data_IF_898308475298
#
_entry.id   IF_898308475298
#
_cell.length_a   1.000
_cell.length_b   1.000
_cell.length_c   1.000
_cell.angle_alpha   90.00
_cell.angle_beta   90.00
_cell.angle_gamma   90.00
#
_symmetry.space_group_name_H-M   'P 1'
#
loop_
_entity.id
_entity.type
_entity.pdbx_description
1 polymer ?
#
# COMPACT_ATOMS: atom_id res chain seq x y z
N UNK A 1 21.52 -10.73 3.61
CA UNK A 1 20.60 -10.72 2.80
C UNK A 1 21.11 -10.53 1.60
N UNK A 2 20.43 -11.62 1.00
CA UNK A 2 20.58 -11.69 -0.58
C UNK A 2 20.36 -10.78 -1.75
N UNK A 3 20.67 -10.65 -2.52
CA UNK A 3 20.55 -9.40 -3.64
C UNK A 3 19.49 -10.19 -4.90
N UNK A 4 18.44 -9.66 -5.36
CA UNK A 4 17.64 -10.94 -6.44
C UNK A 4 17.46 -9.65 -7.47
N UNK A 5 17.66 -9.86 -8.70
CA UNK A 5 17.27 -8.95 -10.02
C UNK A 5 15.65 -9.51 -10.54
N UNK A 6 14.65 -8.64 -10.49
CA UNK A 6 13.68 -9.44 -10.96
C UNK A 6 13.44 -8.49 -12.35
N UNK A 7 13.00 -9.23 -13.03
CA UNK A 7 11.93 -8.34 -14.63
C UNK A 7 10.50 -8.58 -14.58
N UNK A 8 9.38 -8.43 -13.39
CA UNK A 8 8.42 -9.17 -13.53
C UNK A 8 7.12 -8.44 -13.45
N UNK A 9 6.29 -8.65 -13.94
CA UNK A 9 5.41 -7.98 -14.01
C UNK A 9 4.07 -8.14 -13.13
N UNK A 10 3.32 -7.12 -13.28
CA UNK A 10 1.44 -6.82 -11.99
C UNK A 10 1.58 -8.04 -10.93
N UNK A 11 2.93 -6.97 -10.14
CA UNK A 11 2.96 -7.76 -8.68
C UNK A 11 1.49 -7.13 -8.26
N UNK A 12 0.26 -7.12 -7.18
CA UNK A 12 -0.69 -7.27 -6.71
C UNK A 12 -0.54 -6.61 -5.58
N UNK A 13 -1.05 -5.40 -5.34
CA UNK A 13 -1.72 -4.77 -4.51
C UNK A 13 -3.12 -4.29 -4.14
N UNK A 14 -3.67 -4.92 -3.00
CA UNK A 14 -4.90 -4.66 -3.33
C UNK A 14 -5.18 -3.07 -2.07
N UNK A 15 -6.39 -2.66 -2.77
CA UNK A 15 -7.08 -1.37 -1.81
C UNK A 15 -8.23 -1.90 -1.50
N UNK A 16 -8.80 -1.16 -0.77
CA UNK A 16 -10.22 -1.08 -0.26
C UNK A 16 -11.18 -0.53 -1.46
N UNK A 17 -11.93 -0.78 -2.13
CA UNK A 17 -13.04 0.13 -3.17
C UNK A 17 -13.64 1.01 -2.59
N UNK A 18 -13.58 2.10 -3.15
CA UNK A 18 -13.99 3.35 -2.64
C UNK A 18 -15.18 3.80 -3.42
N UNK A 19 -16.04 3.04 -4.13
CA UNK A 19 -17.42 2.95 -5.03
C UNK A 19 -18.73 3.66 -3.78
N UNK A 20 -18.48 3.53 -2.63
CA UNK A 20 -19.79 3.86 -2.40
C UNK A 20 -20.43 5.00 -1.25
N UNK A 21 -19.49 6.13 -1.60
CA UNK A 21 -20.01 7.39 -1.44
C UNK A 21 -19.56 8.45 -2.55
N UNK A 22 -20.97 9.08 -2.99
CA UNK A 22 -20.82 10.30 -3.91
C UNK A 22 -19.29 11.01 -3.74
N UNK A 23 -19.01 12.11 -4.39
CA UNK A 23 -17.60 12.57 -3.43
C UNK A 23 -18.50 13.70 -3.01
N UNK A 24 -17.81 13.52 -1.45
CA UNK A 24 -19.00 14.21 -0.44
C UNK A 24 -18.47 15.87 -0.39
N UNK A 25 -17.79 16.08 -1.31
CA UNK A 25 -17.75 17.55 -1.40
C UNK A 25 -18.97 18.12 -2.76
N UNK A 26 -19.05 17.34 -3.94
CA UNK A 26 -20.42 18.07 -4.49
C UNK A 26 -21.81 18.28 -3.94
N UNK A 27 -21.67 17.63 -3.01
CA UNK A 27 -23.28 17.46 -2.41
C UNK A 27 -23.22 18.64 -1.41
N UNK A 28 -22.21 19.52 -1.26
CA UNK A 28 -21.95 20.06 -0.09
C UNK A 28 -22.14 21.34 -0.67
N UNK A 29 -21.93 21.71 -2.27
CA UNK A 29 -21.66 23.12 -2.95
C UNK A 29 -22.59 22.70 -3.85
N UNK A 30 -23.14 24.44 -4.74
CA UNK A 30 -24.14 24.89 -5.76
C UNK A 30 -23.10 24.55 -7.22
N UNK A 31 -22.05 25.70 -7.34
CA UNK A 31 -21.94 25.76 -7.87
C UNK A 31 -20.15 25.11 -8.26
N UNK A 32 -19.30 25.03 -9.48
CA UNK A 32 -18.28 24.62 -10.27
C UNK A 32 -17.40 25.20 -9.24
N UNK A 33 -17.40 26.44 -8.98
CA UNK A 33 -16.38 27.71 -8.13
C UNK A 33 -15.80 27.38 -6.92
N UNK A 34 -17.07 26.59 -6.25
CA UNK A 34 -17.43 26.46 -4.79
C UNK A 34 -16.63 25.07 -4.64
N UNK A 35 -16.80 24.35 -5.59
CA UNK A 35 -16.64 23.01 -5.97
C UNK A 35 -15.13 22.75 -5.81
N UNK A 36 -14.03 23.91 -6.00
CA UNK A 36 -12.80 24.27 -6.47
C UNK A 36 -12.08 24.74 -5.29
N UNK A 37 -12.71 25.71 -4.45
CA UNK A 37 -12.78 25.85 -3.14
C UNK A 37 -12.97 25.48 -2.11
N UNK A 38 -13.94 24.48 -2.03
CA UNK A 38 -13.67 23.32 -1.14
C UNK A 38 -12.55 21.98 -1.51
N UNK A 39 -12.65 21.77 -2.88
CA UNK A 39 -11.15 20.95 -3.28
C UNK A 39 -10.03 21.60 -2.52
N UNK A 40 -10.04 23.03 -2.84
CA UNK A 40 -8.48 23.09 -2.20
C UNK A 40 -8.42 23.24 -0.68
N UNK A 41 -9.42 23.38 -0.15
CA UNK A 41 -9.40 23.77 1.72
C UNK A 41 -9.47 21.87 2.07
N UNK A 42 -10.20 21.12 0.98
CA UNK A 42 -10.33 19.80 1.68
C UNK A 42 -8.18 19.02 0.91
N UNK A 43 -7.63 20.03 0.43
CA UNK A 43 -6.49 19.40 0.27
C UNK A 43 -5.67 20.14 1.03
N UNK A 44 -5.81 21.18 1.54
CA UNK A 44 -4.78 21.36 2.94
C UNK A 44 -4.74 20.58 3.72
N UNK A 45 -5.64 19.25 3.98
CA UNK A 45 -5.23 18.37 4.90
C UNK A 45 -4.48 16.63 4.16
N UNK A 46 -5.22 16.78 2.86
CA UNK A 46 -4.33 15.80 2.48
C UNK A 46 -3.17 15.69 2.45
N UNK A 47 -2.61 14.47 3.16
CA UNK A 47 -1.10 14.34 3.26
C UNK A 47 -0.66 13.87 1.83
N UNK A 48 -1.99 13.69 1.02
CA UNK A 48 -0.70 13.47 -0.46
C UNK A 48 -0.93 14.69 -1.11
N UNK A 49 -2.06 15.56 -1.57
CA UNK A 49 -1.95 17.14 -1.81
C UNK A 49 -0.74 17.95 -0.96
N UNK A 50 -0.87 17.75 -0.12
CA UNK A 50 0.97 17.98 0.74
C UNK A 50 1.80 18.00 0.70
N UNK A 51 2.20 16.68 0.28
CA UNK A 51 3.33 15.97 -0.33
C UNK A 51 3.54 16.63 -1.90
N UNK A 52 2.71 16.43 -2.81
CA UNK A 52 2.63 17.08 -4.00
C UNK A 52 2.77 18.48 -4.39
N UNK A 53 2.79 19.48 -3.09
CA UNK A 53 3.17 20.45 -3.35
C UNK A 53 4.38 21.31 -2.06
N UNK A 54 5.40 19.95 -2.20
CA UNK A 54 6.31 20.11 -1.25
C UNK A 54 6.55 20.07 0.14
N UNK A 55 5.56 20.17 0.80
CA UNK A 55 5.07 20.34 2.06
C UNK A 55 5.11 19.10 3.04
N UNK A 56 5.95 18.15 2.29
CA UNK A 56 6.37 16.55 3.40
C UNK A 56 7.81 16.92 3.25
N UNK A 57 8.15 16.86 4.86
CA UNK A 57 9.29 16.63 4.88
C UNK A 57 10.02 15.03 4.93
N UNK A 58 9.51 14.37 4.27
CA UNK A 58 9.95 12.80 4.52
C UNK A 58 9.98 12.03 3.02
N UNK A 59 9.68 13.07 2.05
CA UNK A 59 9.43 12.84 0.70
C UNK A 59 9.45 13.84 -0.12
N UNK A 60 10.58 14.21 -0.46
CA UNK A 60 10.93 15.08 -1.88
C UNK A 60 9.47 15.24 -3.00
N UNK A 61 9.05 16.19 -3.39
CA UNK A 61 8.18 15.86 -4.48
C UNK A 61 8.48 15.39 -5.73
N UNK A 62 10.10 15.30 -6.11
CA UNK A 62 10.65 15.05 -7.79
C UNK A 62 10.55 13.34 -6.77
N UNK A 63 9.96 12.79 -5.91
CA UNK A 63 10.05 11.46 -5.73
C UNK A 63 8.18 10.84 -6.19
N UNK A 64 7.88 11.56 -6.52
CA UNK A 64 6.65 11.15 -6.60
C UNK A 64 6.13 11.02 -8.50
N UNK A 65 5.21 10.12 -8.24
CA UNK A 65 4.69 9.55 -9.79
C UNK A 65 4.55 10.61 -10.53
N UNK A 66 3.99 11.88 -10.46
CA UNK A 66 3.65 12.86 -11.39
C UNK A 66 4.67 13.30 -12.25
N UNK A 67 6.30 13.29 -11.76
CA UNK A 67 6.76 13.91 -12.43
C UNK A 67 7.64 13.63 -13.71
N UNK A 68 7.00 11.74 -13.97
CA UNK A 68 7.58 10.62 -15.34
C UNK A 68 7.01 11.63 -16.53
N UNK A 69 6.30 12.60 -17.26
CA UNK A 69 5.89 12.96 -18.21
C UNK A 69 5.31 14.73 -18.05
N UNK A 70 5.54 15.21 -19.46
CA UNK A 70 4.74 16.74 -19.51
C UNK A 70 3.70 16.24 -19.89
N UNK A 71 2.74 17.17 -18.47
CA UNK A 71 1.21 17.64 -18.58
C UNK A 71 0.31 17.28 -19.46
N UNK A 72 0.50 16.28 -20.49
CA UNK A 72 -0.73 15.96 -20.83
C UNK A 72 -0.97 13.96 -20.98
N UNK A 73 -0.14 13.17 -20.00
CA UNK A 73 -0.46 12.01 -20.01
C UNK A 73 -0.75 11.77 -18.78
N UNK A 74 -1.72 11.82 -18.39
CA UNK A 74 -2.56 11.21 -17.16
C UNK A 74 -2.47 9.44 -17.15
N UNK A 75 -0.99 8.87 -16.24
CA UNK A 75 -1.08 7.50 -16.10
C UNK A 75 -1.80 7.26 -15.13
N UNK A 76 -2.75 5.90 -15.29
CA UNK A 76 -3.71 5.20 -14.45
C UNK A 76 -2.74 5.07 -12.84
N UNK A 77 -2.82 5.23 -11.39
CA UNK A 77 -2.30 4.37 -10.63
C UNK A 77 -1.43 5.50 -10.09
N UNK A 78 -1.03 7.08 -10.56
CA UNK A 78 -0.06 8.04 -9.63
C UNK A 78 -0.91 8.34 -8.66
N UNK A 79 -2.04 8.86 -8.39
CA UNK A 79 -2.41 8.91 -7.36
C UNK A 79 -2.58 8.07 -6.05
N UNK A 80 -3.04 6.25 -6.61
CA UNK A 80 -2.74 5.37 -5.81
C UNK A 80 -1.29 5.33 -5.26
N UNK A 81 -0.21 5.51 -6.28
CA UNK A 81 0.96 5.34 -6.10
C UNK A 81 1.49 6.24 -4.83
N UNK A 82 1.42 7.48 -5.07
CA UNK A 82 1.13 8.47 -4.02
C UNK A 82 0.97 8.60 -2.93
N UNK A 83 -0.49 8.14 -2.51
CA UNK A 83 -1.36 7.50 -1.57
C UNK A 83 -0.33 6.83 -0.83
N UNK A 84 0.00 5.54 -1.63
CA UNK A 84 0.77 4.58 -0.48
C UNK A 84 1.88 5.14 -0.19
N UNK A 85 2.87 6.05 -0.23
CA UNK A 85 3.73 6.68 0.42
C UNK A 85 3.31 8.00 1.37
N UNK A 86 2.01 8.40 1.37
CA UNK A 86 1.91 9.67 2.07
C UNK A 86 0.54 9.51 2.61
N UNK A 87 0.27 8.62 2.88
CA UNK A 87 -1.02 8.14 3.83
C UNK A 87 -0.52 6.77 4.63
N UNK A 88 -0.01 7.40 5.87
CA UNK A 88 0.92 6.49 6.94
C UNK A 88 -0.25 6.33 8.08
N UNK A 89 0.03 5.01 8.89
CA UNK A 89 -0.67 4.73 10.27
C UNK A 89 0.09 5.04 11.00
N UNK A 90 -0.70 5.53 12.68
CA UNK A 90 0.03 5.51 13.57
C UNK A 90 0.59 4.35 14.16
N UNK A 91 2.30 4.38 14.28
CA UNK A 91 2.61 3.22 14.42
C UNK A 91 3.06 2.53 13.29
N UNK A 92 3.32 2.97 11.96
CA UNK A 92 3.48 2.44 10.57
C UNK A 92 3.28 0.82 10.68
N UNK A 93 3.80 0.61 9.89
CA UNK A 93 3.52 -1.04 9.37
C UNK A 93 5.03 -1.62 9.01
N UNK A 94 4.88 -2.68 9.09
CA UNK A 94 6.06 -3.78 9.17
C UNK A 94 7.48 -3.35 8.78
N UNK A 95 7.65 -2.53 7.64
CA UNK A 95 8.73 -2.05 7.31
C UNK A 95 8.62 -0.58 6.46
N UNK A 96 7.90 0.47 7.06
CA UNK A 96 7.68 1.56 7.43
C UNK A 96 6.83 2.21 8.48
N UNK A 97 7.74 3.51 8.90
CA UNK A 97 7.71 3.67 10.17
C UNK A 97 5.95 5.08 9.69
N UNK A 98 5.37 5.84 10.69
CA UNK A 98 4.30 7.04 10.78
C UNK A 98 5.11 8.00 10.18
N UNK A 99 6.54 8.40 9.76
CA UNK A 99 6.82 9.59 9.14
C UNK A 99 6.86 9.23 7.27
N UNK A 100 6.37 8.04 6.68
CA UNK A 100 6.76 8.04 5.93
C UNK A 100 6.10 6.39 5.02
N UNK A 101 4.97 6.28 4.28
CA UNK A 101 4.69 5.03 4.24
C UNK A 101 5.49 4.31 2.59
N UNK A 102 5.11 3.30 2.51
CA UNK A 102 5.89 2.49 1.13
C UNK A 102 4.65 2.04 0.68
N UNK A 103 5.24 0.88 -0.71
CA UNK A 103 4.28 0.32 -1.12
C UNK A 103 4.51 -0.77 -1.06
N UNK A 104 3.51 -1.73 -0.58
CA UNK A 104 3.06 -3.23 -0.27
C UNK A 104 2.25 -3.74 -1.59
N UNK A 105 3.38 -4.81 -2.10
CA UNK A 105 2.86 -5.47 -3.09
C UNK A 105 3.14 -7.35 -2.85
N UNK A 106 2.62 -8.27 -3.80
CA UNK A 106 3.38 -9.35 -3.71
C UNK A 106 2.77 -9.92 -4.98
N UNK A 107 3.35 -11.40 -5.56
CA UNK A 107 3.53 -12.26 -7.18
C UNK A 107 2.25 -12.93 -6.85
N UNK A 108 1.72 -13.35 -5.50
CA UNK A 108 0.21 -14.03 -5.63
C UNK A 108 -0.94 -13.29 -4.88
N UNK A 109 -1.89 -13.07 -5.76
CA UNK A 109 -2.84 -12.47 -5.15
C UNK A 109 -3.58 -13.07 -4.09
N UNK A 110 -3.49 -14.23 -4.03
CA UNK A 110 -3.78 -15.15 -2.18
C UNK A 110 -3.49 -14.30 -1.14
N UNK A 111 -1.74 -13.94 -1.38
CA UNK A 111 -0.85 -13.96 -0.21
C UNK A 111 -1.45 -11.65 -0.69
N UNK A 112 -1.85 -11.26 -0.87
CA UNK A 112 -2.56 -9.99 -0.71
C UNK A 112 -3.62 -9.88 -0.61
N UNK A 113 -4.73 -10.72 -0.84
CA UNK A 113 -5.37 -10.86 0.25
C UNK A 113 -5.42 -11.46 1.47
N UNK A 114 -4.53 -12.28 2.04
CA UNK A 114 -4.21 -12.54 3.26
C UNK A 114 -3.56 -11.67 3.85
N UNK A 115 -2.92 -10.48 3.56
CA UNK A 115 -2.49 -9.38 4.06
C UNK A 115 -3.66 -8.61 4.49
N UNK A 116 -4.18 -8.16 3.85
CA UNK A 116 -5.81 -6.95 3.53
C UNK A 116 -6.38 -7.40 4.81
N UNK A 117 -6.86 -8.89 4.28
CA UNK A 117 -7.52 -9.77 5.71
C UNK A 117 -7.13 -9.86 6.97
N UNK A 118 -5.90 -10.23 7.16
CA UNK A 118 -5.59 -9.79 8.12
C UNK A 118 -5.27 -8.53 9.20
N UNK A 119 -5.65 -7.55 8.54
CA UNK A 119 -5.50 -5.67 8.65
C UNK A 119 -6.61 -5.85 9.05
N UNK A 120 -7.79 -6.15 8.33
CA UNK A 120 -9.46 -5.61 8.47
C UNK A 120 -9.47 -6.16 9.97
N UNK A 121 -9.41 -7.96 10.03
CA UNK A 121 -9.87 -8.09 10.92
C UNK A 121 -9.38 -8.56 12.20
N UNK A 122 -8.16 -7.53 12.60
CA UNK A 122 -7.63 -6.94 13.17
C UNK A 122 -8.22 -5.72 14.01
N UNK A 123 -8.51 -4.97 12.83
CA UNK A 123 -9.65 -3.76 13.24
C UNK A 123 -11.12 -4.03 14.02
N UNK A 124 -11.93 -5.15 13.18
CA UNK A 124 -12.92 -5.95 13.39
C UNK A 124 -12.55 -5.87 15.03
N UNK A 125 -11.69 -6.72 15.37
CA UNK A 125 -11.27 -7.10 16.95
C UNK A 125 -10.86 -6.16 17.49
N UNK A 126 -11.09 -4.65 17.63
CA UNK A 126 -10.97 -3.54 18.19
C UNK A 126 -12.71 -3.28 18.52
N UNK A 127 -13.36 -3.33 17.61
CA UNK A 127 -14.98 -3.30 17.77
C UNK A 127 -15.64 -4.17 18.27
N UNK A 128 -15.16 -5.80 18.71
CA UNK A 128 -15.79 -6.86 18.86
C UNK A 128 -16.91 -7.37 17.98
N UNK A 129 -17.23 -6.34 16.96
CA UNK A 129 -18.13 -6.77 15.59
C UNK A 129 -17.37 -7.51 14.43
N UNK A 130 -17.91 -8.42 14.44
CA UNK A 130 -16.92 -9.45 12.99
C UNK A 130 -18.45 -9.95 12.05
N UNK A 131 -19.23 -8.50 11.49
CA UNK A 131 -20.04 -8.70 10.42
C UNK A 131 -19.94 -7.40 9.56
N UNK A 132 -19.17 -7.92 8.41
CA UNK A 132 -18.51 -6.66 7.48
C UNK A 132 -18.56 -7.20 6.24
N UNK A 133 -18.54 -6.78 5.29
CA UNK A 133 -18.20 -6.86 4.04
C UNK A 133 -17.42 -6.13 3.58
N UNK A 134 -15.86 -5.84 2.73
CA UNK A 134 -15.19 -5.20 2.23
C UNK A 134 -15.11 -5.73 0.84
N UNK A 135 -15.32 -4.53 -0.10
CA UNK A 135 -14.71 -4.89 -2.02
C UNK A 135 -12.90 -4.45 -2.07
N UNK A 136 -12.66 -5.19 -2.38
CA UNK A 136 -11.01 -4.53 -2.33
C UNK A 136 -11.15 -4.57 -4.25
N UNK A 137 -9.88 -4.20 -4.66
CA UNK A 137 -9.38 -3.79 -6.38
C UNK A 137 -7.96 -4.14 -6.04
N UNK A 138 -7.50 -4.85 -7.15
CA UNK A 138 -6.29 -5.32 -7.55
C UNK A 138 -5.63 -4.16 -8.44
N UNK A 139 -4.20 -3.35 -7.53
CA UNK A 139 -3.29 -2.72 -8.68
C UNK A 139 -2.39 -3.39 -8.85
N UNK A 140 -2.18 -3.88 -10.40
CA UNK A 140 -0.91 -4.40 -10.96
C UNK A 140 0.06 -3.51 -11.17
N UNK A 141 1.35 -3.73 -10.76
CA UNK A 141 2.62 -3.03 -10.79
C UNK A 141 3.92 -4.01 -11.59
N UNK A 142 4.69 -3.29 -12.37
CA UNK A 142 6.00 -3.60 -12.59
C UNK A 142 6.98 -3.51 -12.07
N UNK A 143 7.68 -4.59 -12.27
CA UNK A 143 8.86 -4.07 -11.09
C UNK A 143 10.05 -4.40 -11.59
N UNK A 144 11.53 -4.32 -12.16
CA UNK A 144 12.24 -4.33 -13.22
C UNK A 144 13.44 -3.66 -12.54
N UNK A 145 15.02 -4.63 -11.69
CA UNK A 145 15.70 -4.11 -11.50
C UNK A 145 16.29 -5.04 -9.98
N UNK A 146 17.24 -4.34 -9.32
CA UNK A 146 17.82 -5.37 -8.30
C UNK A 146 17.02 -4.89 -6.92
N UNK A 147 17.10 -6.27 -6.07
CA UNK A 147 16.44 -5.31 -4.42
C UNK A 147 16.98 -6.81 -3.33
N UNK A 148 16.85 -6.06 -2.59
CA UNK A 148 17.12 -6.30 -1.51
C UNK A 148 15.82 -7.60 -1.25
N UNK A 149 16.79 -9.20 -0.63
CA UNK A 149 15.83 -10.00 -0.79
C UNK A 149 16.02 -10.98 0.83
N UNK A 150 15.01 -11.39 1.72
CA UNK A 150 15.60 -12.08 3.24
C UNK A 150 14.70 -13.16 3.09
N UNK A 151 14.19 -13.78 1.49
CA UNK A 151 13.69 -14.88 1.50
C UNK A 151 14.44 -16.11 2.27
N UNK A 152 15.89 -16.39 2.14
CA UNK A 152 16.95 -16.78 2.89
C UNK A 152 16.80 -16.57 4.35
N UNK A 153 16.70 -15.59 5.14
CA UNK A 153 16.72 -15.62 6.42
C UNK A 153 15.38 -15.39 7.06
N UNK A 154 14.22 -16.54 7.75
CA UNK A 154 13.31 -16.84 7.80
C UNK A 154 13.48 -16.53 9.19
N UNK A 155 14.69 -16.91 9.65
CA UNK A 155 14.69 -16.45 11.33
C UNK A 155 14.91 -15.21 11.51
N UNK A 156 15.25 -13.78 10.86
CA UNK A 156 15.06 -12.51 10.87
C UNK A 156 14.13 -11.94 11.77
N UNK A 157 14.12 -11.20 13.06
CA UNK A 157 13.31 -11.01 13.69
C UNK A 157 12.14 -9.69 13.32
N UNK A 158 13.04 -9.36 12.24
CA UNK A 158 11.42 -8.65 11.03
C UNK A 158 10.61 -9.14 10.89
N UNK A 159 10.28 -10.55 10.65
CA UNK A 159 9.77 -12.00 9.61
C UNK A 159 9.04 -11.88 11.13
N UNK A 160 9.23 -11.88 12.75
CA UNK A 160 8.28 -12.34 13.06
C UNK A 160 6.95 -11.78 13.05
N UNK A 161 5.78 -12.74 13.22
CA UNK A 161 4.39 -12.63 12.94
C UNK A 161 3.07 -12.00 14.01
N UNK A 162 4.29 -11.60 15.14
CA UNK A 162 3.65 -10.52 16.45
C UNK A 162 3.97 -9.00 15.91
N UNK A 163 3.43 -8.68 15.18
CA UNK A 163 3.69 -6.86 15.37
C UNK A 163 4.87 -6.19 16.33
N UNK A 164 3.97 -6.25 17.64
CA UNK A 164 5.02 -5.83 18.64
C UNK A 164 6.46 -5.68 18.77
N UNK A 165 7.25 -7.31 18.04
CA UNK A 165 8.00 -7.89 18.02
C UNK A 165 8.86 -7.28 16.37
N UNK A 166 7.58 -7.60 15.03
CA UNK A 166 8.32 -8.02 13.96
C UNK A 166 8.50 -6.37 12.96
N UNK A 167 7.34 -5.60 13.78
CA UNK A 167 7.43 -4.32 13.43
C UNK A 167 8.79 -3.45 13.35
N UNK A 168 9.06 -3.00 14.32
CA UNK A 168 10.31 -2.34 15.78
C UNK A 168 11.26 -2.68 14.87
N UNK A 169 11.45 -4.17 14.33
CA UNK A 169 12.77 -4.66 13.28
C UNK A 169 13.15 -4.53 12.38
N UNK A 170 11.75 -4.47 11.07
CA UNK A 170 11.28 -4.35 9.82
C UNK A 170 11.54 -3.17 9.35
N UNK A 171 10.84 -2.04 10.64
CA UNK A 171 11.32 -0.70 10.65
C UNK A 171 12.90 -0.32 10.65
N UNK A 172 13.13 -0.76 11.50
CA UNK A 172 14.86 -0.53 11.69
C UNK A 172 15.46 -0.96 10.26
N UNK A 173 15.43 -2.10 10.09
CA UNK A 173 15.77 -2.58 8.79
C UNK A 173 14.93 -1.93 7.48
N UNK A 174 14.18 -1.33 7.61
CA UNK A 174 13.55 -1.03 5.80
C UNK A 174 14.71 0.94 6.30
N UNK A 175 14.61 1.62 6.97
CA UNK A 175 15.26 2.42 7.35
C UNK A 175 16.95 2.23 6.97
N UNK A 176 17.86 1.23 7.56
CA UNK A 176 18.86 1.04 6.73
C UNK A 176 19.33 0.66 5.55
N UNK A 177 17.94 -0.17 4.95
CA UNK A 177 18.24 -0.39 3.12
C UNK A 177 18.12 0.81 2.96
N UNK A 178 16.87 1.52 2.79
CA UNK A 178 16.56 2.99 2.23
C UNK A 178 17.95 3.89 2.61
N UNK A 179 18.69 3.85 3.47
CA UNK A 179 19.46 4.52 3.75
C UNK A 179 21.05 4.29 2.95
N UNK A 180 20.84 2.93 2.60
CA UNK A 180 22.09 2.05 1.66
C UNK A 180 21.68 2.67 0.44
N UNK A 181 20.35 2.92 -0.32
CA UNK A 181 20.14 2.96 -1.74
C UNK A 181 19.28 1.84 -1.95
N UNK A 182 18.57 1.30 -0.98
CA UNK A 182 17.82 0.07 -1.57
C UNK A 182 16.35 0.81 -2.18
N UNK A 183 15.80 -0.13 -3.10
CA UNK A 183 14.49 0.64 -3.73
C UNK A 183 13.23 -0.40 -2.85
N UNK A 184 13.57 -1.20 -2.06
CA UNK A 184 13.28 -2.14 -1.92
C UNK A 184 13.18 -3.50 -0.89
N UNK A 185 12.78 -4.16 -0.45
CA UNK A 185 12.76 -5.26 -0.15
C UNK A 185 11.89 -6.69 -0.37
N UNK A 186 12.22 -7.66 -0.77
CA UNK A 186 11.81 -9.00 -1.29
C UNK A 186 11.74 -9.78 0.21
N UNK A 187 10.24 -10.07 0.66
CA UNK A 187 10.30 -10.69 1.89
C UNK A 187 8.94 -12.03 2.10
N UNK A 188 9.40 -13.31 2.59
CA UNK A 188 8.22 -14.13 2.98
C UNK A 188 7.13 -13.37 3.98
N UNK A 189 5.59 -13.78 3.31
CA UNK A 189 4.59 -12.97 3.71
C UNK A 189 4.60 -14.13 5.28
N UNK A 190 4.05 -13.62 6.09
CA UNK A 190 3.78 -13.88 7.81
C UNK A 190 2.49 -13.84 7.98
N UNK A 191 1.49 -14.09 6.84
CA UNK A 191 0.63 -14.12 6.90
C UNK A 191 -0.52 -14.76 5.75
N UNK A 192 0.77 -15.19 4.91
CA UNK A 192 -0.51 -16.32 4.06
C UNK A 192 -0.30 -17.60 4.19
N UNK A 193 -0.95 -18.39 4.11
CA UNK A 193 -0.70 -20.16 4.81
C UNK A 193 0.27 -20.72 4.12
N UNK A 194 0.46 -22.11 4.49
CA UNK A 194 1.60 -22.86 3.82
C UNK A 194 1.09 -22.98 2.48
N UNK A 195 1.59 -23.19 1.46
CA UNK A 195 3.30 -23.05 1.28
C UNK A 195 3.75 -21.46 1.53
N UNK A 196 2.87 -20.64 1.81
CA UNK A 196 3.14 -19.30 1.83
C UNK A 196 3.84 -18.64 0.64
N UNK A 197 3.90 -17.00 0.69
CA UNK A 197 4.60 -16.83 -0.84
C UNK A 197 5.25 -14.95 -0.72
N UNK A 198 6.15 -14.93 -1.22
CA UNK A 198 6.30 -14.18 -0.95
C UNK A 198 5.70 -12.46 -1.46
N UNK A 199 6.14 -11.54 -0.40
CA UNK A 199 5.89 -9.85 -0.80
C UNK A 199 7.22 -8.80 -1.38
N UNK A 200 6.61 -8.04 -1.70
CA UNK A 200 7.39 -7.15 -2.05
C UNK A 200 7.30 -5.58 -1.54
N UNK A 201 8.21 -5.25 -0.57
CA UNK A 201 7.51 -3.76 0.03
C UNK A 201 8.77 -2.51 -1.32
N UNK A 202 7.96 -2.03 -1.86
CA UNK A 202 9.19 -1.51 -2.31
C UNK A 202 9.04 0.80 -1.53
N UNK A 203 10.31 0.73 -1.17
CA UNK A 203 10.67 2.32 -0.58
C UNK A 203 10.51 3.53 -1.07
N UNK A 204 10.34 3.46 -2.58
CA UNK A 204 10.79 4.52 -3.57
C UNK A 204 9.82 4.57 -4.53
N UNK A 205 8.82 5.86 -5.13
CA UNK A 205 7.67 5.70 -6.06
C UNK A 205 7.67 5.17 -7.21
N UNK A 206 9.67 6.37 -7.89
CA UNK A 206 9.65 5.63 -9.13
C UNK A 206 10.14 4.36 -9.67
N UNK A 207 10.26 3.84 -8.77
CA UNK A 207 10.58 2.26 -9.14
C UNK A 207 9.42 1.00 -9.20
N UNK A 208 8.31 2.03 -9.15
CA UNK A 208 6.95 1.10 -9.46
C UNK A 208 6.60 1.60 -11.09
N UNK A 209 6.53 1.07 -11.78
CA UNK A 209 5.98 0.87 -12.99
C UNK A 209 4.82 0.45 -13.64
N UNK A 210 4.09 1.22 -14.74
CA UNK A 210 3.12 0.08 -15.46
C UNK A 210 1.68 -0.29 -14.63
N UNK A 211 1.51 0.89 -13.42
CA UNK A 211 0.56 0.57 -12.96
C UNK A 211 -1.29 0.76 -13.66
N UNK A 212 -1.24 -0.29 -13.26
CA UNK A 212 -3.04 -0.88 -14.28
C UNK A 212 -3.80 -1.70 -13.07
N UNK A 213 -5.31 -1.17 -13.08
CA UNK A 213 -6.65 -2.21 -12.09
C UNK A 213 -6.12 -3.73 -12.67
N UNK A 214 -6.73 -4.38 -11.74
CA UNK A 214 -6.91 -6.21 -12.30
C UNK A 214 -8.19 -6.50 -11.52
N UNK A 215 -8.39 -7.44 -11.20
CA UNK A 215 -9.62 -8.06 -10.67
C UNK A 215 -10.39 -7.52 -9.16
N UNK A 216 -11.41 -7.76 -9.43
CA UNK A 216 -11.69 -7.14 -7.59
C UNK A 216 -12.18 -8.44 -6.67
N UNK A 217 -12.33 -8.20 -5.42
CA UNK A 217 -12.68 -9.00 -4.37
C UNK A 217 -13.50 -8.80 -3.18
N UNK A 218 -14.33 -9.56 -3.14
CA UNK A 218 -15.70 -9.59 -1.45
C UNK A 218 -14.35 -10.23 -0.79
N UNK A 219 -14.57 -9.62 0.34
CA UNK A 219 -14.02 -10.28 2.06
C UNK A 219 -15.23 -9.91 2.39
N UNK A 220 -15.35 -10.88 3.37
CA UNK A 220 -16.65 -10.81 4.10
C UNK A 220 -16.66 -11.71 5.38
N UNK A 221 -16.58 -11.18 6.89
CA UNK A 221 -16.67 -11.73 7.95
C UNK A 221 -18.54 -11.75 8.48
N UNK A 222 -18.84 -13.06 8.53
CA UNK A 222 -20.18 -13.46 8.77
C UNK A 222 -20.13 -14.21 10.58
N UNK A 223 -19.75 -12.93 11.95
CA UNK A 223 -20.31 -13.14 13.00
C UNK A 223 -18.58 -13.21 13.31
N UNK A 224 -17.24 -14.15 12.87
CA UNK A 224 -16.37 -14.90 13.12
C UNK A 224 -15.25 -14.10 12.87
N UNK A 225 -14.24 -14.22 13.17
CA UNK A 225 -12.57 -13.39 12.92
C UNK A 225 -11.83 -14.19 11.35
N UNK A 226 -13.22 -15.30 11.33
CA UNK A 226 -12.87 -16.07 10.13
C UNK A 226 -13.68 -15.28 8.69
N UNK A 227 -12.74 -15.27 7.15
CA UNK A 227 -13.43 -14.55 6.38
C UNK A 227 -13.77 -15.61 5.41
N UNK A 228 -14.72 -15.24 4.62
CA UNK A 228 -14.38 -15.69 2.67
C UNK A 228 -14.28 -14.86 2.08
N UNK A 229 -13.85 -14.83 0.71
CA UNK A 229 -13.12 -14.57 -0.42
C UNK A 229 -14.25 -14.87 -1.85
N UNK A 230 -14.37 -13.86 -2.47
CA UNK A 230 -14.90 -13.95 -4.15
C UNK A 230 -14.54 -13.31 -4.97
N UNK A 231 -14.21 -13.80 -5.57
CA UNK A 231 -13.86 -12.92 -7.07
C UNK A 231 -15.14 -12.38 -7.53
N UNK A 232 -14.89 -10.94 -7.96
CA UNK A 232 -15.85 -10.29 -8.77
C UNK A 232 -15.97 -10.15 -9.83
N UNK A 233 -16.57 -10.78 -10.94
CA UNK A 233 -16.84 -10.99 -11.78
C UNK A 233 -17.21 -9.42 -12.52
#
# INVERSE_FOLDING_TARGET
MKQTEISDRGLIRLIPATYHKPPALRGLVDTDDEMEILAEIEGLTSGRLLAERGRNPHLDPRELAWQRRSRDLRVYGDSHVNAAFTYTRAGGNRFNTEERGAWYCAWDVMVSVSEVAWHRTRELGFTGSFHDSARYVELLADFIGVFDDMTDELGHPALHPDPAVGYPEGQSLAQHLRRAGSRGLIYPSVRAPAPGGNCLVCFEPHAIQNVRPGASWDLVWDGTPHYSVTAVG
#
